data_IF_729942169028
#
_entry.id   IF_729942169028
#
_cell.length_a   1.000
_cell.length_b   1.000
_cell.length_c   1.000
_cell.angle_alpha   90.00
_cell.angle_beta   90.00
_cell.angle_gamma   90.00
#
_symmetry.space_group_name_H-M   'P 1'
#
loop_
_entity.id
_entity.type
_entity.pdbx_description
1 polymer ?
#
# COMPACT_ATOMS: atom_id res chain seq x y z
N UNK A 1 3.46 -26.20 -19.01
CA UNK A 1 4.03 -25.91 -17.71
C UNK A 1 3.21 -24.40 -17.34
N UNK A 2 1.91 -24.26 -16.86
CA UNK A 2 1.21 -23.32 -16.55
C UNK A 2 1.83 -22.28 -15.35
N UNK A 3 2.54 -21.30 -15.57
CA UNK A 3 3.19 -20.24 -14.51
C UNK A 3 2.09 -19.97 -13.23
N UNK A 4 1.61 -20.27 -12.17
CA UNK A 4 1.32 -19.74 -11.32
C UNK A 4 2.25 -18.75 -10.66
N UNK A 5 1.36 -17.58 -11.02
CA UNK A 5 1.90 -16.30 -10.38
C UNK A 5 1.27 -15.66 -9.21
N UNK A 6 1.04 -15.32 -8.69
CA UNK A 6 0.40 -14.47 -7.79
C UNK A 6 -1.05 -13.93 -7.74
N UNK A 7 -1.81 -13.28 -6.80
CA UNK A 7 -3.07 -13.14 -7.19
C UNK A 7 -3.39 -13.08 -8.19
N UNK A 8 -4.46 -14.07 -9.27
CA UNK A 8 -4.78 -13.68 -10.48
C UNK A 8 -5.18 -12.45 -10.70
N UNK A 9 -4.55 -11.67 -12.12
CA UNK A 9 -4.77 -10.00 -12.11
C UNK A 9 -6.57 -9.57 -12.04
N UNK A 10 -7.16 -10.41 -12.50
CA UNK A 10 -8.46 -9.95 -12.48
C UNK A 10 -8.86 -9.63 -10.97
N UNK A 11 -8.43 -11.31 -9.94
CA UNK A 11 -8.70 -10.52 -8.37
C UNK A 11 -8.15 -9.59 -7.96
N UNK A 12 -6.65 -9.23 -8.19
CA UNK A 12 -6.37 -8.06 -7.73
C UNK A 12 -7.28 -6.87 -8.49
N UNK A 13 -7.49 -6.53 -10.03
CA UNK A 13 -7.97 -5.64 -10.11
C UNK A 13 -9.97 -5.24 -9.52
N UNK A 14 -10.60 -6.27 -8.83
CA UNK A 14 -11.68 -6.17 -8.69
C UNK A 14 -11.52 -5.80 -6.82
N UNK A 15 -10.12 -6.59 -6.31
CA UNK A 15 -9.91 -5.55 -5.46
C UNK A 15 -9.73 -4.00 -5.12
N UNK A 16 -9.34 -3.79 -6.07
CA UNK A 16 -8.98 -2.33 -6.50
C UNK A 16 -10.14 -1.27 -6.65
N UNK A 17 -10.88 -2.27 -7.22
CA UNK A 17 -12.63 -1.35 -8.05
C UNK A 17 -13.00 -1.26 -6.28
N UNK A 18 -13.19 -2.34 -5.83
CA UNK A 18 -13.84 -2.15 -4.53
C UNK A 18 -13.56 -1.37 -3.56
N UNK A 19 -12.09 -1.02 -3.27
CA UNK A 19 -11.18 -0.32 -2.40
C UNK A 19 -11.45 0.92 -2.74
N UNK A 20 -11.50 1.17 -3.91
CA UNK A 20 -11.76 2.65 -4.63
C UNK A 20 -13.15 3.04 -4.41
N UNK A 21 -14.28 2.28 -3.92
CA UNK A 21 -15.88 2.50 -4.90
C UNK A 21 -15.87 2.66 -6.28
N UNK A 22 -15.01 2.17 -6.86
CA UNK A 22 -15.39 2.51 -8.91
C UNK A 22 -15.61 1.52 -9.48
N UNK A 23 -16.81 2.04 -10.29
CA UNK A 23 -16.99 0.99 -11.11
C UNK A 23 -16.23 0.82 -12.67
N UNK A 24 -16.52 -0.22 -12.89
CA UNK A 24 -15.57 -0.34 -14.07
C UNK A 24 -15.79 0.82 -15.67
N UNK A 25 -16.87 1.55 -15.41
CA UNK A 25 -17.15 2.57 -16.18
C UNK A 25 -16.79 3.79 -16.25
N UNK A 26 -16.08 4.03 -14.90
CA UNK A 26 -15.36 5.37 -14.42
C UNK A 26 -13.71 4.72 -15.01
N UNK A 27 -13.80 3.50 -14.46
CA UNK A 27 -12.18 3.31 -15.08
C UNK A 27 -11.73 3.44 -16.63
N UNK A 28 -12.63 2.89 -16.90
CA UNK A 28 -12.80 3.29 -18.90
C UNK A 28 -12.14 4.36 -18.85
N UNK A 29 -13.10 5.08 -18.52
CA UNK A 29 -13.02 6.57 -18.53
C UNK A 29 -11.53 7.05 -18.75
N UNK A 30 -11.10 7.10 -17.06
CA UNK A 30 -10.07 7.89 -16.45
C UNK A 30 -8.66 6.68 -17.31
N UNK A 31 -8.57 5.31 -17.24
CA UNK A 31 -7.88 4.84 -17.82
C UNK A 31 -7.64 4.83 -19.37
N UNK A 32 -8.52 5.28 -20.06
CA UNK A 32 -8.65 5.09 -21.85
C UNK A 32 -8.88 4.00 -22.35
N UNK A 33 -9.19 3.08 -21.53
CA UNK A 33 -9.25 1.30 -21.51
C UNK A 33 -10.77 1.43 -22.01
N UNK A 34 -10.92 0.89 -23.28
CA UNK A 34 -12.41 0.57 -23.80
C UNK A 34 -13.21 -0.38 -22.39
N UNK A 35 -14.42 0.01 -21.97
CA UNK A 35 -14.71 -1.10 -20.87
C UNK A 35 -15.25 -2.55 -21.40
N UNK A 36 -15.19 -3.09 -22.45
CA UNK A 36 -15.59 -4.20 -22.86
C UNK A 36 -14.34 -5.22 -22.63
N UNK A 37 -12.86 -4.27 -23.11
CA UNK A 37 -11.77 -4.94 -22.58
C UNK A 37 -11.47 -4.60 -20.96
N UNK A 38 -12.06 -4.17 -19.94
CA UNK A 38 -11.83 -3.86 -18.37
C UNK A 38 -12.65 -5.06 -18.27
N UNK A 39 -14.05 -5.34 -18.65
CA UNK A 39 -14.95 -6.52 -18.70
C UNK A 39 -14.25 -8.20 -18.13
N UNK A 40 -13.71 -8.03 -19.77
CA UNK A 40 -12.95 -9.30 -19.79
C UNK A 40 -11.68 -9.48 -19.02
N UNK A 41 -11.13 -8.51 -18.64
CA UNK A 41 -9.99 -8.83 -17.47
C UNK A 41 -10.53 -9.00 -16.32
N UNK A 42 -11.89 -8.24 -16.21
CA UNK A 42 -12.00 -8.60 -14.65
C UNK A 42 -12.85 -9.55 -14.43
N UNK A 43 -13.42 -10.63 -15.47
CA UNK A 43 -13.87 -11.87 -15.54
C UNK A 43 -12.62 -13.33 -15.16
N UNK A 44 -11.52 -12.64 -16.08
CA UNK A 44 -10.46 -13.59 -16.28
C UNK A 44 -10.27 -14.30 -17.74
N UNK A 45 -11.22 -13.76 -18.79
CA UNK A 45 -11.35 -14.86 -19.73
C UNK A 45 -9.72 -13.78 -20.61
N UNK A 46 -9.54 -13.23 -20.20
CA UNK A 46 -7.92 -12.80 -21.24
C UNK A 46 -6.60 -11.86 -20.16
N UNK A 47 -5.42 -12.38 -20.19
CA UNK A 47 -3.94 -11.63 -19.59
C UNK A 47 -4.11 -10.15 -20.33
N UNK A 48 -4.09 -9.17 -19.18
CA UNK A 48 -3.88 -7.94 -20.05
C UNK A 48 -2.14 -7.89 -20.91
N UNK A 49 -1.98 -7.23 -21.49
CA UNK A 49 -0.41 -6.63 -22.05
C UNK A 49 -0.30 -5.80 -21.10
N UNK A 50 1.34 -5.20 -20.97
CA UNK A 50 1.98 -4.48 -20.05
C UNK A 50 0.91 -3.26 -20.05
N UNK A 51 1.52 -2.91 -21.20
CA UNK A 51 0.68 -1.23 -21.82
C UNK A 51 -0.94 -1.25 -21.13
N UNK A 52 -1.76 -1.77 -21.13
CA UNK A 52 -2.85 -2.66 -20.63
C UNK A 52 -2.63 -1.96 -19.20
N UNK A 53 -1.94 -3.08 -18.78
CA UNK A 53 -1.80 -3.15 -16.66
C UNK A 53 -1.96 -1.77 -16.72
N UNK A 54 -0.38 -0.96 -17.27
CA UNK A 54 0.01 0.04 -16.67
C UNK A 54 -0.78 1.43 -16.86
N UNK A 55 -1.86 1.48 -17.91
CA UNK A 55 -3.06 2.65 -18.10
C UNK A 55 -3.99 2.18 -17.23
N UNK A 56 -4.64 0.84 -17.00
CA UNK A 56 -5.38 0.81 -15.99
C UNK A 56 -4.96 1.13 -14.49
N UNK A 57 -3.53 0.86 -14.55
CA UNK A 57 -2.61 1.42 -12.86
C UNK A 57 -2.64 2.59 -12.59
N UNK A 58 -2.62 3.79 -13.91
CA UNK A 58 -2.79 5.09 -14.09
C UNK A 58 -4.25 5.38 -13.75
N UNK A 59 -5.52 5.03 -14.47
CA UNK A 59 -6.53 5.30 -14.04
C UNK A 59 -6.69 4.82 -12.81
N UNK A 60 -6.86 3.78 -12.06
CA UNK A 60 -6.77 3.93 -10.55
C UNK A 60 -5.65 4.79 -9.55
N UNK A 61 -5.21 5.47 -10.13
CA UNK A 61 -4.68 6.37 -9.05
C UNK A 61 -5.10 8.29 -9.25
N UNK A 62 -5.60 8.29 -10.32
CA UNK A 62 -6.15 9.75 -10.64
C UNK A 62 -7.83 9.84 -9.60
N UNK A 63 -8.19 8.93 -9.51
CA UNK A 63 -9.63 9.31 -9.08
C UNK A 63 -8.96 9.30 -6.76
N UNK A 64 -7.99 8.53 -6.69
CA UNK A 64 -7.95 9.21 -5.35
C UNK A 64 -7.58 10.72 -5.21
N UNK A 65 -6.86 11.47 -6.13
CA UNK A 65 -6.68 12.86 -5.91
C UNK A 65 -7.59 13.75 -6.10
N UNK A 66 -8.87 13.59 -6.63
CA UNK A 66 -9.94 14.03 -7.30
C UNK A 66 -11.27 13.85 -6.25
N UNK A 67 -11.89 12.81 -5.68
CA UNK A 67 -12.78 12.70 -4.58
C UNK A 67 -12.53 12.22 -2.84
N UNK A 68 -11.46 12.17 -2.28
CA UNK A 68 -11.10 12.70 -1.11
C UNK A 68 -9.59 12.87 -0.23
N UNK A 69 -10.39 13.64 0.16
CA UNK A 69 -8.88 14.29 1.21
C UNK A 69 -8.38 15.73 0.44
N UNK A 70 -8.12 16.83 1.53
CA UNK A 70 -6.86 17.92 1.34
C UNK A 70 -5.77 17.21 1.29
N UNK A 71 -5.07 17.17 0.69
CA UNK A 71 -3.72 17.08 0.41
C UNK A 71 -3.07 16.77 1.77
N UNK A 72 -3.31 17.76 2.79
CA UNK A 72 -2.90 16.83 4.14
C UNK A 72 -3.29 15.95 4.81
N UNK A 73 -4.42 15.48 4.30
CA UNK A 73 -4.79 13.92 4.97
C UNK A 73 -4.50 12.22 4.47
N UNK A 74 -4.28 12.90 2.92
CA UNK A 74 -3.62 11.69 1.99
C UNK A 74 -2.05 11.68 2.84
N UNK A 75 -1.52 12.80 3.05
CA UNK A 75 0.02 13.09 3.29
C UNK A 75 -0.27 11.87 5.18
N UNK A 76 -1.17 12.66 6.08
CA UNK A 76 -1.32 11.24 7.17
C UNK A 76 -1.46 10.25 6.68
N UNK A 77 -2.56 10.08 5.90
CA UNK A 77 -2.51 8.32 5.46
C UNK A 77 -1.19 7.89 4.65
N UNK A 78 -0.19 8.22 4.28
CA UNK A 78 1.07 8.19 3.56
C UNK A 78 1.94 8.08 4.41
N UNK A 79 1.90 8.99 5.99
CA UNK A 79 2.67 8.82 7.24
C UNK A 79 2.58 7.60 8.06
N UNK A 80 1.16 7.56 8.03
CA UNK A 80 0.85 6.24 8.61
C UNK A 80 1.46 4.57 8.17
N UNK A 81 1.16 4.58 6.65
CA UNK A 81 1.89 3.12 5.89
C UNK A 81 2.95 3.38 5.56
N UNK A 82 3.87 4.43 5.48
CA UNK A 82 5.01 4.64 5.49
C UNK A 82 5.75 5.79 6.23
N UNK A 83 5.60 5.32 7.94
CA UNK A 83 6.48 6.43 9.02
C UNK A 83 7.75 7.24 8.68
N UNK A 84 8.70 6.65 8.30
CA UNK A 84 10.05 7.04 7.16
C UNK A 84 9.26 8.72 6.36
N UNK A 85 8.87 7.91 5.88
CA UNK A 85 8.17 9.44 4.34
C UNK A 85 7.79 10.48 5.13
N UNK A 86 6.71 10.30 6.30
CA UNK A 86 5.76 11.08 7.26
C UNK A 86 6.79 12.01 7.81
N UNK A 87 7.73 11.65 8.16
CA UNK A 87 8.76 12.26 9.46
C UNK A 87 9.49 13.15 8.17
N UNK A 88 10.22 12.11 7.40
CA UNK A 88 10.93 13.19 6.14
C UNK A 88 9.91 14.45 5.74
N UNK A 89 8.75 14.59 5.27
CA UNK A 89 8.33 15.34 5.17
C UNK A 89 7.59 16.25 5.50
N UNK A 90 7.58 16.22 7.10
CA UNK A 90 7.30 17.03 8.25
C UNK A 90 8.88 18.23 8.42
N UNK A 91 9.98 17.27 8.26
CA UNK A 91 11.34 17.64 8.63
C UNK A 91 11.51 18.83 7.32
N UNK A 92 10.66 18.49 6.16
CA UNK A 92 11.08 19.24 4.82
C UNK A 92 10.15 20.62 4.97
N UNK A 93 9.23 20.35 5.40
CA UNK A 93 8.37 21.62 6.04
C UNK A 93 8.63 22.42 6.51
N UNK A 94 9.48 22.15 7.72
CA UNK A 94 9.83 23.15 8.46
C UNK A 94 11.33 24.24 8.22
N UNK A 95 10.60 25.81 7.97
CA UNK A 95 11.34 26.82 7.03
C UNK A 95 12.54 27.01 8.06
N UNK A 96 12.75 26.17 8.96
CA UNK A 96 13.72 26.65 9.83
C UNK A 96 15.26 25.54 9.43
N UNK A 97 14.79 24.59 9.19
CA UNK A 97 15.59 23.42 8.98
C UNK A 97 15.89 23.64 6.92
N UNK A 98 17.02 23.36 7.20
CA UNK A 98 17.81 23.36 5.63
C UNK A 98 17.71 21.74 5.23
N UNK A 99 18.25 21.30 4.13
CA UNK A 99 18.12 20.09 3.62
C UNK A 99 18.86 19.32 4.04
N UNK A 100 20.93 19.62 4.61
CA UNK A 100 21.76 19.17 5.40
C UNK A 100 21.39 18.99 7.03
N UNK A 101 20.35 19.53 7.44
CA UNK A 101 20.25 19.36 8.66
C UNK A 101 18.47 18.42 8.27
N UNK A 102 17.83 18.62 7.88
CA UNK A 102 16.82 17.23 7.54
C UNK A 102 17.23 15.89 7.25
N UNK A 103 18.28 15.65 6.30
CA UNK A 103 18.88 14.75 6.37
C UNK A 103 19.79 14.07 8.04
N UNK A 104 20.37 14.90 8.68
CA UNK A 104 21.17 14.46 9.65
C UNK A 104 19.74 14.00 10.83
N UNK A 105 18.71 14.78 10.93
CA UNK A 105 17.53 14.07 11.58
C UNK A 105 16.95 12.81 10.92
N UNK A 106 17.26 12.61 9.85
CA UNK A 106 16.29 11.53 9.75
C UNK A 106 17.56 10.30 9.98
N UNK A 107 18.86 10.45 9.88
CA UNK A 107 19.74 9.39 9.53
C UNK A 107 19.51 8.80 11.17
N UNK A 108 19.57 9.91 12.12
CA UNK A 108 19.03 9.62 13.54
C UNK A 108 17.99 8.86 13.67
N UNK A 109 16.76 9.53 13.11
CA UNK A 109 15.67 8.56 13.47
C UNK A 109 15.61 7.08 12.63
N UNK A 110 16.33 6.79 11.42
CA UNK A 110 16.28 5.53 10.94
C UNK A 110 17.27 4.63 11.88
N UNK A 111 18.12 5.20 12.35
CA UNK A 111 19.46 4.26 13.43
C UNK A 111 17.94 3.97 14.47
N UNK A 112 17.53 4.73 14.82
CA UNK A 112 17.15 4.00 16.11
C UNK A 112 15.39 3.24 15.81
N UNK A 113 14.74 3.59 14.76
CA UNK A 113 13.80 3.06 14.46
C UNK A 113 14.45 1.34 13.75
N UNK A 114 15.92 1.12 13.16
CA UNK A 114 16.26 -0.09 13.01
C UNK A 114 16.76 -0.90 14.33
N UNK A 115 17.31 -0.16 15.20
CA UNK A 115 17.28 -0.88 16.41
C UNK A 115 16.32 -1.63 17.66
N UNK A 116 15.49 -0.91 16.87
CA UNK A 116 13.77 -1.00 17.84
C UNK A 116 13.18 -2.25 17.16
N UNK A 117 13.34 -1.89 15.85
CA UNK A 117 13.12 -3.33 15.03
C UNK A 117 13.54 -4.57 15.45
N UNK A 118 14.84 -4.50 15.31
CA UNK A 118 15.78 -5.52 15.43
C UNK A 118 15.70 -6.01 17.25
N UNK A 119 15.49 -5.04 18.03
CA UNK A 119 15.08 -5.66 19.57
C UNK A 119 13.60 -6.51 19.45
N UNK A 120 12.50 -5.48 18.53
CA UNK A 120 10.85 -6.44 18.80
C UNK A 120 11.20 -7.96 18.06
N UNK A 121 11.99 -8.03 17.36
CA UNK A 121 12.07 -8.95 16.48
C UNK A 121 13.06 -10.53 17.46
N UNK A 122 13.79 -10.12 18.69
CA UNK A 122 14.13 -10.90 19.00
C UNK A 122 13.42 -11.03 20.71
N UNK A 123 12.56 -10.29 21.14
CA UNK A 123 12.28 -11.07 22.14
C UNK A 123 11.31 -12.33 22.36
N UNK A 124 11.41 -12.87 23.13
CA UNK A 124 10.96 -14.55 23.07
C UNK A 124 9.83 -14.50 23.73
N UNK A 125 9.26 -15.51 22.72
CA UNK A 125 8.22 -16.68 22.70
C UNK A 125 8.03 -17.05 24.76
N UNK A 126 7.88 -16.65 24.88
CA UNK A 126 8.14 -17.30 26.43
C UNK A 126 6.20 -16.80 27.27
N UNK A 127 5.23 -17.30 26.53
CA UNK A 127 4.04 -17.01 27.09
C UNK A 127 2.96 -18.13 26.36
N UNK A 128 3.08 -19.46 26.37
CA UNK A 128 2.38 -20.34 25.82
C UNK A 128 2.79 -21.88 26.54
N UNK A 129 3.20 -22.00 27.27
CA UNK A 129 3.13 -23.53 28.37
C UNK A 129 3.35 -23.03 29.75
N UNK A 130 2.10 -22.94 30.40
CA UNK A 130 1.33 -23.39 31.72
C UNK A 130 0.01 -23.01 31.91
N UNK A 131 -0.48 -24.43 32.23
CA UNK A 131 -1.99 -24.93 32.73
C UNK A 131 -2.86 -25.34 31.47
N UNK A 132 -2.75 -26.84 31.22
CA UNK A 132 -3.53 -27.84 31.43
C UNK A 132 -3.34 -29.07 31.77
N UNK A 133 -3.13 -29.70 32.83
CA UNK A 133 -3.09 -30.65 33.25
C UNK A 133 -4.87 -30.99 33.55
N UNK A 134 -5.51 -32.41 32.79
CA UNK A 134 -6.61 -33.03 32.71
C UNK A 134 -6.44 -33.72 34.24
N UNK A 135 -7.09 -32.98 35.26
CA UNK A 135 -7.63 -33.98 36.68
C UNK A 135 -8.55 -35.23 36.03
N UNK A 136 -8.03 -36.36 37.09
CA UNK A 136 -8.74 -37.56 36.98
C UNK A 136 -9.86 -37.67 37.87
N UNK A 137 -11.00 -38.24 37.27
CA UNK A 137 -11.71 -39.01 37.93
C UNK A 137 -12.75 -39.77 36.62
#
# INVERSE_FOLDING_TARGET
MSVQNGRPFNDWLRGQLKAKKMSQRQLAQQSGVDHSTISRLVRGDRTPSLGTATKLARGLRELRDEADTPQYFGMVAAAVSHPTAGVEYALRADDLLNEPQVRQVMEYYLALRIRRLSVAQTAPVVRAIRHEQPNRN
#
